data_IF_475958773864
#
_entry.id   IF_475958773864
#
_cell.length_a   1.000
_cell.length_b   1.000
_cell.length_c   1.000
_cell.angle_alpha   90.00
_cell.angle_beta   90.00
_cell.angle_gamma   90.00
#
_symmetry.space_group_name_H-M   'P 1'
#
loop_
_entity.id
_entity.type
_entity.pdbx_description
1 polymer ?
#
# COMPACT_ATOMS: atom_id res chain seq x y z
N UNK A 1 -38.79 17.44 -33.14
CA UNK A 1 -39.46 16.43 -32.16
C UNK A 1 -38.57 15.59 -31.58
N UNK A 2 -38.70 15.59 -30.19
CA UNK A 2 -37.99 14.33 -29.26
C UNK A 2 -38.44 13.21 -29.15
N UNK A 3 -37.78 11.81 -29.27
CA UNK A 3 -38.04 10.59 -29.14
C UNK A 3 -38.57 10.26 -28.30
N UNK A 4 -39.44 9.08 -28.07
CA UNK A 4 -40.06 8.42 -27.02
C UNK A 4 -38.96 7.96 -26.20
N UNK A 5 -39.11 8.20 -24.95
CA UNK A 5 -38.03 8.18 -24.23
C UNK A 5 -38.11 8.63 -22.53
N UNK A 6 -37.01 8.07 -21.76
CA UNK A 6 -37.34 8.46 -20.47
C UNK A 6 -36.75 9.73 -19.67
N UNK A 7 -37.22 10.63 -19.01
CA UNK A 7 -36.78 12.48 -18.99
C UNK A 7 -37.13 12.44 -17.72
N UNK A 8 -36.65 13.51 -17.27
CA UNK A 8 -36.51 14.16 -15.70
C UNK A 8 -38.11 14.62 -15.60
N UNK A 9 -38.59 14.04 -14.52
CA UNK A 9 -40.08 15.01 -14.41
C UNK A 9 -40.02 16.14 -13.92
N UNK A 10 -40.16 17.46 -15.04
CA UNK A 10 -40.67 18.71 -15.42
C UNK A 10 -41.55 19.27 -13.80
N UNK A 11 -42.32 18.44 -12.87
CA UNK A 11 -42.75 18.92 -11.27
C UNK A 11 -41.83 18.57 -10.04
N UNK A 12 -40.69 18.07 -10.62
CA UNK A 12 -39.56 18.25 -9.37
C UNK A 12 -39.35 17.18 -8.45
N UNK A 13 -40.28 15.74 -8.52
CA UNK A 13 -39.98 14.88 -7.66
C UNK A 13 -38.79 14.11 -8.63
N UNK A 14 -37.86 13.46 -7.65
CA UNK A 14 -36.93 13.18 -8.19
C UNK A 14 -36.69 11.65 -8.61
N UNK A 15 -37.86 11.64 -9.92
CA UNK A 15 -38.15 10.29 -10.70
C UNK A 15 -38.16 10.88 -12.35
N UNK A 16 -38.10 9.58 -13.03
CA UNK A 16 -38.07 9.44 -14.34
C UNK A 16 -39.37 9.28 -15.01
N UNK A 17 -39.54 10.06 -15.81
CA UNK A 17 -41.14 10.33 -16.72
C UNK A 17 -40.90 9.96 -18.07
N UNK A 18 -41.57 9.00 -18.40
CA UNK A 18 -41.88 8.86 -19.80
C UNK A 18 -42.13 8.89 -20.79
N UNK A 19 -42.20 9.82 -21.62
CA UNK A 19 -42.39 11.04 -23.03
C UNK A 19 -42.52 9.74 -24.01
N UNK A 20 -44.03 10.02 -24.56
CA UNK A 20 -44.83 9.35 -25.71
C UNK A 20 -44.08 9.57 -27.20
N UNK A 21 -43.25 10.80 -26.87
CA UNK A 21 -43.16 11.20 -28.55
C UNK A 21 -44.24 12.52 -28.41
N UNK A 22 -45.31 12.40 -28.00
CA UNK A 22 -46.34 13.36 -28.01
C UNK A 22 -47.11 14.34 -26.76
N UNK A 23 -46.64 13.40 -25.36
CA UNK A 23 -47.25 13.63 -24.10
C UNK A 23 -46.60 12.95 -23.30
N UNK A 24 -46.65 13.49 -22.07
CA UNK A 24 -46.08 12.82 -21.15
C UNK A 24 -47.07 11.54 -20.44
N UNK A 25 -46.62 10.72 -20.28
CA UNK A 25 -47.37 9.52 -19.31
C UNK A 25 -47.31 9.54 -18.09
N UNK A 26 -48.25 8.70 -17.40
CA UNK A 26 -48.39 8.30 -15.72
C UNK A 26 -47.03 6.99 -15.42
N UNK A 27 -46.99 6.81 -16.19
CA UNK A 27 -45.38 5.83 -16.02
C UNK A 27 -44.05 6.57 -15.37
N UNK A 28 -44.02 6.15 -14.37
CA UNK A 28 -42.94 6.71 -13.51
C UNK A 28 -42.13 5.55 -13.30
N UNK A 29 -40.72 5.93 -13.28
CA UNK A 29 -39.55 4.87 -13.13
C UNK A 29 -38.55 5.28 -12.32
N UNK A 30 -38.62 4.46 -10.93
CA UNK A 30 -37.74 4.54 -9.85
C UNK A 30 -36.28 4.88 -10.65
N UNK A 31 -35.27 6.05 -10.19
CA UNK A 31 -34.34 5.98 -10.32
C UNK A 31 -33.54 4.91 -10.21
N UNK A 32 -32.52 4.15 -10.69
CA UNK A 32 -31.85 3.28 -9.59
C UNK A 32 -31.22 4.11 -8.91
N UNK A 33 -31.16 3.20 -7.73
CA UNK A 33 -30.65 3.85 -6.40
C UNK A 33 -29.05 4.09 -6.69
N UNK A 34 -29.10 5.46 -6.81
CA UNK A 34 -27.99 6.46 -6.99
C UNK A 34 -27.14 5.74 -5.85
N UNK A 35 -25.54 4.77 -5.61
CA UNK A 35 -25.37 4.17 -4.48
C UNK A 35 -25.20 5.64 -3.66
N UNK A 36 -26.31 5.06 -2.43
CA UNK A 36 -26.49 5.73 -1.30
C UNK A 36 -24.98 5.82 -0.58
N UNK A 37 -24.51 7.10 -0.86
CA UNK A 37 -23.40 7.86 0.24
C UNK A 37 -23.29 7.36 1.78
N UNK A 38 -24.67 6.57 2.32
CA UNK A 38 -25.02 6.28 3.38
C UNK A 38 -24.05 4.88 3.55
N UNK A 39 -23.72 3.58 2.60
CA UNK A 39 -23.28 2.30 2.52
C UNK A 39 -21.64 2.68 2.85
N UNK A 40 -21.22 3.75 3.30
CA UNK A 40 -19.94 4.14 3.62
C UNK A 40 -20.06 4.26 5.55
N UNK A 41 -21.23 4.20 6.02
CA UNK A 41 -20.94 4.01 7.39
C UNK A 41 -21.26 2.73 8.27
N UNK A 42 -21.31 1.69 7.43
CA UNK A 42 -21.06 0.52 7.90
C UNK A 42 -20.11 -0.64 7.74
N UNK A 43 -18.56 -0.08 7.49
CA UNK A 43 -17.94 -1.19 6.94
C UNK A 43 -17.33 -1.57 8.91
N UNK A 44 -16.93 -2.20 9.18
CA UNK A 44 -16.21 -3.04 10.44
C UNK A 44 -15.39 -1.61 10.75
N UNK A 45 -15.87 -1.32 12.08
CA UNK A 45 -15.28 -0.38 12.47
C UNK A 45 -13.93 -0.98 13.38
N UNK A 46 -13.58 -1.79 13.36
CA UNK A 46 -12.60 -2.47 13.87
C UNK A 46 -11.26 -2.60 13.19
N UNK A 47 -11.25 -2.18 12.01
CA UNK A 47 -9.72 -2.00 11.37
C UNK A 47 -9.80 -0.74 10.65
N UNK A 48 -10.72 0.70 10.27
CA UNK A 48 -10.02 1.82 9.75
C UNK A 48 -9.69 2.37 10.82
N UNK A 49 -8.16 3.04 10.60
CA UNK A 49 -7.29 3.84 11.55
C UNK A 49 -8.19 5.28 10.86
N UNK A 50 -8.50 5.95 11.98
CA UNK A 50 -8.64 7.60 11.39
C UNK A 50 -7.97 8.52 12.34
N UNK A 51 -7.19 9.29 11.87
CA UNK A 51 -6.29 9.97 13.02
C UNK A 51 -6.09 11.51 12.29
N UNK A 52 -6.07 12.88 13.21
CA UNK A 52 -5.23 14.07 13.06
C UNK A 52 -3.95 14.08 12.79
N UNK A 53 -3.29 14.45 12.10
CA UNK A 53 -2.07 14.85 12.08
C UNK A 53 -1.47 15.97 11.60
N UNK A 54 -1.03 16.94 12.44
CA UNK A 54 -0.75 18.25 12.43
C UNK A 54 -1.72 18.92 11.18
N UNK A 55 -2.76 18.74 11.63
CA UNK A 55 -4.07 19.32 11.37
C UNK A 55 -4.91 18.66 10.00
N UNK A 56 -3.75 17.60 9.54
CA UNK A 56 -4.29 17.12 8.20
C UNK A 56 -4.86 15.38 8.55
N UNK A 57 -6.00 15.19 7.77
CA UNK A 57 -6.73 14.02 7.90
C UNK A 57 -5.75 12.71 7.43
N UNK A 58 -5.33 11.57 8.55
CA UNK A 58 -5.03 10.44 8.21
C UNK A 58 -6.35 9.52 8.32
N UNK A 59 -6.27 8.20 7.17
CA UNK A 59 -6.95 7.69 7.14
C UNK A 59 -6.32 6.36 6.36
N UNK A 60 -6.82 5.32 6.81
CA UNK A 60 -6.50 3.86 6.59
C UNK A 60 -7.84 2.69 6.67
N UNK A 61 -8.19 2.17 5.54
CA UNK A 61 -9.06 1.08 6.21
C UNK A 61 -8.72 0.34 5.31
N UNK A 62 -9.94 -0.90 4.89
CA UNK A 62 -9.45 -1.92 3.66
C UNK A 62 -9.09 -1.44 2.11
N UNK A 63 -9.75 -0.28 2.07
CA UNK A 63 -9.42 -0.15 0.62
C UNK A 63 -7.90 0.83 0.17
N UNK A 64 -7.68 1.42 1.08
CA UNK A 64 -6.23 2.24 0.78
C UNK A 64 -6.47 3.20 1.84
N UNK A 65 -5.07 3.88 2.19
CA UNK A 65 -4.25 5.11 3.09
C UNK A 65 -4.54 6.41 2.20
N UNK A 66 -4.88 7.27 2.92
CA UNK A 66 -4.93 8.53 2.64
C UNK A 66 -4.31 9.60 3.42
N UNK A 67 -3.51 10.45 3.54
CA UNK A 67 -3.25 11.64 4.61
C UNK A 67 -3.20 12.82 3.52
N UNK A 68 -3.95 13.72 4.01
CA UNK A 68 -3.96 15.48 3.83
C UNK A 68 -4.71 15.40 1.69
N UNK A 69 -4.20 15.35 1.09
CA UNK A 69 -4.64 15.60 -0.41
C UNK A 69 -4.25 14.36 -0.99
N UNK A 70 -3.06 13.29 -0.41
CA UNK A 70 -2.53 11.84 -0.83
C UNK A 70 -3.44 10.79 -0.59
N UNK A 71 -3.60 9.90 -1.46
CA UNK A 71 -4.35 8.35 -1.47
C UNK A 71 -3.66 7.60 -2.16
N UNK A 72 -3.68 6.52 -1.74
CA UNK A 72 -3.28 5.47 -2.65
C UNK A 72 -4.39 4.27 -1.96
N UNK A 73 -4.86 3.36 -2.98
CA UNK A 73 -5.30 2.11 -2.65
C UNK A 73 -4.61 0.85 -2.20
N UNK A 74 -4.61 0.32 -1.13
CA UNK A 74 -3.77 -0.84 -0.98
C UNK A 74 -3.64 -1.92 -1.98
N UNK A 75 -4.50 -1.97 -2.83
CA UNK A 75 -4.13 -3.13 -4.10
C UNK A 75 -3.19 -2.36 -5.23
N UNK A 76 -3.04 -0.76 -5.50
CA UNK A 76 -2.04 -0.03 -6.07
C UNK A 76 -0.62 0.03 -5.13
N UNK A 77 -0.04 -0.21 -4.40
CA UNK A 77 0.86 0.37 -3.44
C UNK A 77 1.93 -1.06 -4.05
N UNK A 78 3.26 -0.61 -4.71
CA UNK A 78 3.99 -1.48 -5.42
C UNK A 78 5.60 -1.25 -4.22
N UNK A 79 5.71 -0.60 -3.84
CA UNK A 79 6.48 -0.26 -2.46
C UNK A 79 6.09 0.42 -1.05
N UNK A 80 6.70 -0.20 0.05
CA UNK A 80 6.22 0.34 1.36
C UNK A 80 7.88 0.57 1.79
N UNK A 81 7.79 1.80 2.91
CA UNK A 81 9.43 1.68 3.42
C UNK A 81 8.96 2.92 4.77
N UNK A 82 9.55 2.18 6.00
CA UNK A 82 9.02 2.52 7.36
C UNK A 82 10.38 2.47 8.60
N UNK A 83 10.72 3.83 9.20
CA UNK A 83 11.28 3.65 9.90
C UNK A 83 11.52 4.76 11.41
N UNK A 84 12.34 4.31 11.88
CA UNK A 84 12.46 5.57 13.09
C UNK A 84 13.57 6.52 13.43
N UNK A 85 13.42 7.36 13.26
CA UNK A 85 14.62 8.22 13.44
C UNK A 85 15.64 9.03 14.97
N UNK A 86 17.23 8.66 14.73
CA UNK A 86 17.23 8.84 16.24
C UNK A 86 16.63 10.25 16.87
N UNK A 87 17.30 11.14 16.20
CA UNK A 87 17.03 12.42 16.36
C UNK A 87 17.02 13.24 15.35
N UNK A 88 15.92 14.37 15.43
CA UNK A 88 14.54 14.30 16.15
C UNK A 88 13.94 12.62 15.81
N UNK A 89 13.46 12.52 16.77
CA UNK A 89 12.70 11.09 17.03
C UNK A 89 11.61 11.07 16.03
N UNK A 90 11.41 10.09 15.01
CA UNK A 90 10.26 10.82 14.28
C UNK A 90 9.95 9.22 13.41
N UNK A 91 8.79 8.68 13.77
CA UNK A 91 7.92 7.51 13.02
C UNK A 91 7.73 8.02 11.41
N UNK A 92 8.22 7.40 10.65
CA UNK A 92 8.20 7.44 9.05
C UNK A 92 7.90 6.41 9.00
N UNK A 93 6.46 6.39 8.11
CA UNK A 93 5.83 5.94 6.95
C UNK A 93 5.73 6.20 5.78
N UNK A 94 5.91 5.44 4.75
CA UNK A 94 6.11 5.54 3.43
C UNK A 94 5.71 4.67 2.69
N UNK A 95 4.31 4.78 1.74
CA UNK A 95 3.90 3.30 0.66
C UNK A 95 4.08 4.09 -0.77
N UNK A 96 3.64 3.83 -1.68
CA UNK A 96 3.90 4.63 -2.99
C UNK A 96 3.72 3.53 -4.93
N UNK A 97 3.47 3.73 -5.64
CA UNK A 97 4.01 3.89 -6.72
C UNK A 97 5.45 3.65 -7.30
N UNK A 98 5.66 2.69 -8.69
CA UNK A 98 6.67 2.54 -9.16
C UNK A 98 6.92 4.22 -10.10
N UNK A 99 8.09 4.87 -10.61
CA UNK A 99 8.80 4.59 -10.25
C UNK A 99 9.72 5.03 -8.30
N UNK A 100 10.39 4.37 -8.14
CA UNK A 100 10.52 3.97 -6.44
C UNK A 100 10.64 5.97 -5.80
N UNK A 101 9.85 6.51 -5.42
CA UNK A 101 10.16 7.89 -4.46
C UNK A 101 9.45 8.87 -5.77
N UNK A 102 9.48 8.68 -7.00
CA UNK A 102 9.27 9.65 -7.98
C UNK A 102 7.83 9.79 -8.42
N UNK A 103 6.74 8.34 -8.18
CA UNK A 103 6.05 7.83 -8.92
C UNK A 103 4.53 8.96 -7.57
N UNK A 104 3.42 8.20 -7.76
CA UNK A 104 2.34 8.77 -6.61
C UNK A 104 2.90 7.95 -5.52
N UNK A 105 2.52 8.92 -4.85
CA UNK A 105 2.86 8.21 -2.71
C UNK A 105 2.12 9.05 -1.96
N UNK A 106 2.10 8.28 -0.39
CA UNK A 106 1.60 8.79 0.72
C UNK A 106 2.70 8.70 1.99
N UNK A 107 2.77 9.56 2.71
CA UNK A 107 4.23 9.65 3.70
C UNK A 107 3.88 10.77 4.65
N UNK A 108 3.61 9.60 5.61
CA UNK A 108 3.70 10.12 6.83
C UNK A 108 4.39 10.60 7.83
N UNK A 109 5.15 11.98 8.37
CA UNK A 109 6.20 11.44 9.50
C UNK A 109 5.25 11.99 10.87
N UNK A 110 5.61 11.01 11.81
CA UNK A 110 4.95 11.24 13.27
C UNK A 110 6.18 11.30 14.32
N UNK A 111 5.88 12.95 14.90
CA UNK A 111 6.71 12.99 16.25
C UNK A 111 5.94 13.50 17.56
N UNK A 112 6.23 13.29 18.59
CA UNK A 112 5.59 13.37 19.59
C UNK A 112 4.81 15.02 19.73
N UNK A 113 5.21 16.20 18.85
CA UNK A 113 5.00 17.35 18.24
C UNK A 113 3.22 17.23 17.38
N UNK A 114 3.40 16.22 16.66
CA UNK A 114 2.72 15.84 15.47
C UNK A 114 1.11 15.05 16.13
N UNK A 115 1.15 14.17 17.16
CA UNK A 115 -0.40 13.36 17.82
C UNK A 115 0.47 12.99 18.93
N UNK A 116 -0.58 13.05 20.05
CA UNK A 116 -0.41 12.37 21.72
C UNK A 116 0.51 10.91 21.39
N UNK A 117 -0.19 10.12 20.60
CA UNK A 117 0.06 8.83 20.60
C UNK A 117 0.62 8.46 18.99
N UNK A 118 1.92 8.91 18.86
CA UNK A 118 2.55 9.04 17.80
C UNK A 118 3.03 7.56 17.01
N UNK A 119 3.73 6.72 18.10
CA UNK A 119 4.40 5.66 18.07
C UNK A 119 3.47 4.79 18.38
N UNK A 120 1.97 4.99 18.93
CA UNK A 120 0.56 3.67 18.63
C UNK A 120 -0.31 3.97 17.48
N UNK A 121 -0.15 4.84 17.27
CA UNK A 121 -0.28 5.52 15.40
C UNK A 121 0.40 5.04 14.43
N UNK A 122 1.67 5.08 14.32
CA UNK A 122 2.41 4.80 13.11
C UNK A 122 2.39 3.26 13.63
N UNK A 123 2.40 2.22 14.86
CA UNK A 123 2.27 0.96 14.91
C UNK A 123 1.61 0.18 13.92
N UNK A 124 -0.17 1.08 13.97
CA UNK A 124 -1.33 0.64 13.54
C UNK A 124 -0.85 0.66 12.18
N UNK A 125 0.01 2.03 11.68
CA UNK A 125 -0.32 2.29 10.17
C UNK A 125 0.50 0.95 9.49
N UNK A 126 1.60 0.47 10.24
CA UNK A 126 2.91 -0.64 9.75
C UNK A 126 2.15 -2.05 9.72
N UNK A 127 1.10 -2.45 10.98
CA UNK A 127 -0.05 -3.56 10.65
C UNK A 127 -0.80 -3.79 10.05
N UNK A 128 -1.65 -2.67 9.57
CA UNK A 128 -2.16 -2.58 8.63
C UNK A 128 -1.56 -2.76 7.10
N UNK A 129 -0.23 -1.85 6.62
CA UNK A 129 0.46 -2.45 5.69
C UNK A 129 1.19 -3.39 5.30
N UNK A 130 1.42 -4.22 6.41
CA UNK A 130 1.90 -5.49 6.37
C UNK A 130 0.36 -6.52 6.22
N UNK A 131 -0.30 -6.45 6.65
CA UNK A 131 -1.49 -7.17 6.16
C UNK A 131 -1.58 -6.62 4.70
N UNK A 132 -2.25 -5.50 4.82
CA UNK A 132 -3.26 -4.89 3.38
C UNK A 132 -1.96 -5.18 1.70
N UNK A 133 -0.86 -4.68 1.89
CA UNK A 133 0.20 -4.44 0.66
C UNK A 133 1.44 -5.61 1.15
N UNK A 134 2.48 -5.58 2.30
CA UNK A 134 3.34 -6.28 2.52
C UNK A 134 3.13 -7.73 1.65
N UNK A 135 2.13 -8.18 2.54
CA UNK A 135 2.05 -10.13 2.14
C UNK A 135 1.29 -10.26 0.58
N UNK A 136 1.06 -9.15 0.16
CA UNK A 136 0.88 -9.48 -1.36
C UNK A 136 2.29 -9.38 -2.13
N UNK A 137 2.93 -7.81 -2.11
CA UNK A 137 4.22 -7.69 -2.29
C UNK A 137 5.28 -8.35 -2.56
N UNK A 138 5.01 -9.67 -1.21
CA UNK A 138 6.47 -10.94 -1.33
C UNK A 138 6.06 -11.72 -2.06
N UNK A 139 4.49 -12.48 -2.08
CA UNK A 139 3.78 -13.25 -2.90
C UNK A 139 4.33 -12.83 -4.11
N UNK A 140 3.84 -11.52 -4.41
CA UNK A 140 4.20 -11.33 -6.05
C UNK A 140 5.28 -11.32 -6.70
N UNK A 141 6.37 -10.78 -5.97
CA UNK A 141 8.04 -10.59 -6.47
C UNK A 141 8.34 -11.86 -6.11
N UNK A 142 7.86 -12.72 -5.00
CA UNK A 142 8.50 -14.65 -5.12
C UNK A 142 8.26 -15.18 -6.28
N UNK A 143 6.84 -14.72 -6.73
CA UNK A 143 6.28 -16.18 -8.00
C UNK A 143 6.90 -15.42 -8.81
N UNK A 144 6.92 -14.38 -9.13
CA UNK A 144 7.85 -13.54 -10.59
C UNK A 144 9.34 -14.06 -10.53
N UNK A 145 10.03 -14.20 -8.74
CA UNK A 145 11.34 -15.18 -9.28
C UNK A 145 11.67 -16.32 -9.63
N UNK A 146 10.35 -16.99 -9.20
CA UNK A 146 9.81 -18.56 -9.49
C UNK A 146 9.94 -18.68 -10.83
N UNK A 147 9.16 -17.93 -11.17
CA UNK A 147 9.05 -18.18 -12.83
C UNK A 147 10.19 -18.05 -13.73
N UNK A 148 11.25 -17.76 -12.96
CA UNK A 148 12.58 -17.14 -13.82
C UNK A 148 13.00 -15.88 -13.81
N UNK A 149 12.06 -15.19 -12.95
CA UNK A 149 12.20 -13.55 -13.38
C UNK A 149 13.52 -12.94 -12.17
N UNK A 150 13.90 -11.70 -13.09
CA UNK A 150 14.80 -10.88 -12.21
C UNK A 150 13.79 -9.76 -11.72
N UNK A 151 13.61 -9.13 -10.23
CA UNK A 151 13.01 -8.27 -9.69
C UNK A 151 14.11 -7.29 -9.14
N UNK A 152 14.11 -5.88 -9.27
CA UNK A 152 14.66 -5.22 -8.47
C UNK A 152 13.86 -4.71 -7.40
N UNK A 153 13.71 -5.14 -6.18
CA UNK A 153 12.94 -5.33 -4.91
C UNK A 153 13.64 -3.70 -4.60
N UNK A 154 14.55 -3.35 -4.26
CA UNK A 154 15.10 -1.65 -3.63
C UNK A 154 16.22 -1.46 -5.07
N UNK A 155 16.15 0.16 -4.63
CA UNK A 155 17.45 0.31 -5.67
C UNK A 155 18.67 -0.35 -4.97
N UNK A 156 19.64 -0.65 -6.58
CA UNK A 156 20.61 -1.19 -5.94
C UNK A 156 20.24 -2.85 -5.50
N UNK A 157 19.18 -3.27 -5.09
CA UNK A 157 18.79 -5.01 -5.01
C UNK A 157 17.91 -5.38 -5.91
N UNK A 158 18.58 -6.17 -6.54
CA UNK A 158 18.14 -7.04 -7.43
C UNK A 158 18.03 -8.89 -7.20
N UNK A 159 16.47 -9.69 -6.96
CA UNK A 159 16.70 -10.77 -6.73
C UNK A 159 16.30 -11.64 -7.78
N UNK A 160 16.89 -12.97 -8.27
CA UNK A 160 16.56 -14.10 -9.24
C UNK A 160 16.72 -15.23 -9.08
N UNK A 161 16.57 -15.91 -9.84
CA UNK A 161 16.00 -17.41 -9.30
C UNK A 161 17.18 -17.93 -9.02
N UNK A 162 18.87 -17.45 -9.12
CA UNK A 162 20.09 -17.88 -8.85
C UNK A 162 20.16 -17.48 -7.38
N UNK A 163 19.50 -16.06 -6.88
CA UNK A 163 20.23 -15.57 -5.60
C UNK A 163 19.52 -13.57 -5.67
N UNK A 164 20.62 -12.94 -5.07
CA UNK A 164 21.08 -11.99 -4.73
C UNK A 164 21.83 -11.60 -5.49
N UNK A 165 21.45 -9.71 -6.54
CA UNK A 165 22.56 -8.94 -6.26
C UNK A 165 22.35 -7.93 -6.03
N UNK A 166 23.20 -6.96 -5.84
CA UNK A 166 23.74 -5.76 -4.87
C UNK A 166 24.90 -5.35 -4.32
N UNK A 167 25.11 -3.87 -4.06
CA UNK A 167 26.06 -3.52 -3.72
C UNK A 167 27.38 -4.04 -4.14
N UNK A 168 27.34 -4.54 -5.83
CA UNK A 168 28.84 -4.82 -6.24
C UNK A 168 29.14 -6.19 -5.92
N UNK A 169 28.48 -6.96 -5.05
CA UNK A 169 28.28 -8.56 -4.65
C UNK A 169 26.94 -9.55 -5.04
N UNK A 170 27.17 -10.99 -5.77
CA UNK A 170 26.04 -11.44 -5.55
C UNK A 170 26.43 -12.93 -5.06
N UNK A 171 24.90 -13.15 -4.03
CA UNK A 171 25.07 -14.16 -3.38
C UNK A 171 24.11 -15.43 -3.86
N UNK A 172 24.60 -16.24 -3.99
CA UNK A 172 23.50 -17.72 -4.42
C UNK A 172 22.26 -18.21 -3.42
N UNK A 173 21.50 -18.41 -3.15
CA UNK A 173 20.19 -19.04 -2.18
C UNK A 173 20.95 -19.94 -1.20
N UNK A 174 21.46 -21.16 -1.90
CA UNK A 174 22.40 -21.74 -0.80
C UNK A 174 23.68 -21.01 0.43
N UNK A 175 24.23 -19.89 -0.17
CA UNK A 175 24.27 -19.06 0.79
C UNK A 175 23.94 -17.90 1.74
N UNK A 176 22.68 -17.75 1.46
CA UNK A 176 21.64 -17.01 2.16
C UNK A 176 21.34 -18.20 3.35
N UNK A 177 21.89 -17.28 4.55
CA UNK A 177 20.80 -18.04 5.83
C UNK A 177 19.72 -17.46 6.11
N UNK A 178 19.38 -15.82 5.85
CA UNK A 178 18.45 -15.36 6.41
C UNK A 178 18.34 -13.67 6.37
N UNK A 179 17.63 -12.99 6.59
CA UNK A 179 17.57 -11.22 6.60
C UNK A 179 17.45 -11.09 7.47
N UNK A 180 17.81 -9.90 8.40
CA UNK A 180 17.26 -9.56 9.32
C UNK A 180 17.35 -7.93 9.83
N UNK A 181 16.70 -6.72 10.50
CA UNK A 181 16.48 -5.84 10.35
C UNK A 181 17.19 -5.41 11.42
N UNK A 182 18.19 -4.48 11.56
CA UNK A 182 19.37 -4.36 12.71
C UNK A 182 19.90 -2.82 12.97
N UNK A 183 19.87 -2.22 13.49
CA UNK A 183 20.14 -0.45 13.53
C UNK A 183 20.14 -0.04 12.55
N UNK A 184 18.88 -0.30 12.01
CA UNK A 184 18.27 0.85 11.51
C UNK A 184 18.80 0.33 9.38
N UNK A 185 19.23 -0.81 9.33
CA UNK A 185 20.09 -1.65 8.01
C UNK A 185 18.54 -2.84 7.93
N UNK A 186 18.94 -3.12 6.90
CA UNK A 186 18.63 -4.83 6.44
C UNK A 186 19.78 -5.86 6.15
N UNK A 187 20.67 -6.14 7.14
CA UNK A 187 21.11 -7.51 6.64
C UNK A 187 20.57 -8.63 6.11
N UNK A 188 21.60 -9.08 5.12
CA UNK A 188 21.30 -10.79 4.28
C UNK A 188 22.74 -11.38 5.00
N UNK A 189 22.51 -11.96 5.61
CA UNK A 189 23.55 -12.67 6.46
C UNK A 189 23.35 -14.00 6.04
N UNK A 190 25.14 -14.52 5.25
CA UNK A 190 25.47 -15.72 4.57
C UNK A 190 25.47 -16.79 5.76
N UNK A 191 25.03 -18.21 5.16
CA UNK A 191 24.37 -19.81 5.54
C UNK A 191 26.28 -19.86 6.38
N UNK A 192 27.31 -19.68 6.32
CA UNK A 192 28.51 -19.80 7.22
C UNK A 192 28.93 -18.71 7.90
N UNK A 193 28.24 -18.14 8.46
CA UNK A 193 28.40 -16.52 9.41
C UNK A 193 29.77 -16.15 9.27
N UNK A 194 29.80 -15.59 7.52
CA UNK A 194 30.62 -14.95 7.76
C UNK A 194 30.10 -13.04 7.87
N UNK A 195 31.13 -12.16 7.43
CA UNK A 195 30.55 -10.81 7.50
C UNK A 195 29.70 -11.07 6.40
N UNK A 196 28.32 -10.05 6.81
CA UNK A 196 27.48 -10.05 6.39
C UNK A 196 27.78 -8.72 4.86
N UNK A 197 27.20 -9.93 3.78
CA UNK A 197 28.07 -9.56 2.37
C UNK A 197 26.98 -7.87 1.61
N UNK A 198 25.87 -7.82 2.33
CA UNK A 198 24.46 -7.28 1.76
C UNK A 198 23.99 -6.70 2.55
N UNK A 199 23.70 -5.55 2.57
CA UNK A 199 23.01 -4.82 3.46
C UNK A 199 21.68 -3.74 2.30
N UNK A 200 20.62 -2.98 2.59
CA UNK A 200 19.98 -2.51 2.18
C UNK A 200 19.39 -1.29 3.77
N UNK A 201 19.58 -0.15 3.18
CA UNK A 201 18.86 0.65 4.52
C UNK A 201 17.94 0.79 4.68
N UNK A 202 17.54 1.24 6.05
CA UNK A 202 15.60 0.33 5.89
C UNK A 202 15.05 1.50 5.46
N UNK A 203 15.69 2.76 5.13
CA UNK A 203 14.78 3.92 4.62
C UNK A 203 14.77 3.58 3.27
N UNK A 204 15.17 2.21 2.34
CA UNK A 204 15.21 1.90 1.35
C UNK A 204 13.53 1.75 0.90
N UNK A 205 13.32 1.97 -0.19
CA UNK A 205 11.88 0.85 -0.36
C UNK A 205 12.22 0.01 -0.75
N UNK A 206 10.83 -1.00 0.35
CA UNK A 206 10.89 -2.36 0.19
C UNK A 206 11.81 -2.78 1.02
N UNK A 207 12.58 -2.49 1.53
CA UNK A 207 13.62 -2.90 2.48
C UNK A 207 13.07 -3.34 3.75
N UNK A 208 12.20 -3.38 4.12
CA UNK A 208 11.64 -3.98 5.61
C UNK A 208 10.79 -5.31 4.95
N UNK A 209 10.55 -5.45 3.80
CA UNK A 209 9.97 -6.93 3.32
C UNK A 209 11.12 -7.90 2.83
N UNK A 210 12.03 -7.56 3.00
CA UNK A 210 13.46 -8.50 2.53
C UNK A 210 13.43 -9.89 2.86
N UNK A 211 13.50 -10.05 4.65
CA UNK A 211 13.47 -10.81 5.36
C UNK A 211 11.99 -12.03 4.90
N UNK A 212 10.96 -11.08 4.83
CA UNK A 212 9.98 -12.35 4.71
C UNK A 212 10.18 -12.78 2.72
N UNK A 213 10.65 -11.58 1.97
CA UNK A 213 11.18 -12.05 0.51
C UNK A 213 11.96 -13.44 1.11
N UNK A 214 13.22 -13.05 1.32
CA UNK A 214 14.33 -13.94 1.52
C UNK A 214 13.91 -15.69 2.31
N UNK A 215 12.80 -15.26 3.34
CA UNK A 215 12.40 -16.81 3.68
C UNK A 215 11.16 -17.20 2.77
N UNK A 216 10.62 -16.34 2.19
CA UNK A 216 9.78 -17.23 0.94
C UNK A 216 10.54 -17.78 -0.18
N UNK A 217 11.97 -17.47 -0.47
CA UNK A 217 11.85 -18.08 -2.03
C UNK A 217 13.30 -18.96 -1.51
N UNK A 218 13.66 -19.02 -0.16
CA UNK A 218 14.85 -20.25 0.37
C UNK A 218 13.59 -21.38 0.68
N UNK A 219 12.93 -21.16 1.28
CA UNK A 219 11.95 -22.86 1.39
C UNK A 219 11.08 -23.17 0.03
N UNK A 220 11.64 -22.68 -0.98
CA UNK A 220 10.68 -23.08 -2.16
C UNK A 220 11.72 -23.52 -3.68
N UNK A 221 12.73 -23.58 -3.17
CA UNK A 221 14.53 -23.89 -3.58
C UNK A 221 15.01 -25.37 -2.62
#
# INVERSE_FOLDING_TARGET
MTRPGWYPDPLGESKLRWWDGEAWTEALNPQPARPSRVAAAQRPEGSALTAEVRGLRLYADDGGIAFGSSGLAWADVEWTAYWKTALPTQWIFRVGRRPFFAGPRVEIALDPSAHDDAQGLWTRLVEICRERAESRLVAAIAARVRAGGAVEVTQGLTVHPGGLHGGGASLSWPMVADAVVEKGRVWIRPAGGGPAVLYVPQQSPNAVIIPALVAALRNGT
#
